data_IF_132368528712
#
_entry.id   IF_132368528712
#
_cell.length_a   1.000
_cell.length_b   1.000
_cell.length_c   1.000
_cell.angle_alpha   90.00
_cell.angle_beta   90.00
_cell.angle_gamma   90.00
#
_symmetry.space_group_name_H-M   'P 1'
#
loop_
_entity.id
_entity.type
_entity.pdbx_description
1 polymer ?
#
# COMPACT_ATOMS: atom_id res chain seq x y z
N UNK A 1 49.32 -27.87 -66.81
CA UNK A 1 48.75 -28.88 -66.25
C UNK A 1 47.26 -27.75 -66.00
N UNK A 2 46.37 -28.39 -66.79
CA UNK A 2 45.04 -27.83 -66.31
C UNK A 2 44.07 -28.86 -65.84
N UNK A 3 42.93 -28.57 -65.07
CA UNK A 3 41.94 -29.49 -64.47
C UNK A 3 40.99 -28.29 -63.97
N UNK A 4 39.90 -28.23 -64.49
CA UNK A 4 38.78 -28.56 -65.03
C UNK A 4 37.97 -28.81 -63.66
N UNK A 5 36.85 -28.26 -64.01
CA UNK A 5 35.36 -28.10 -63.56
C UNK A 5 35.10 -26.99 -62.32
N UNK A 6 34.15 -25.99 -62.28
CA UNK A 6 32.64 -26.37 -63.26
C UNK A 6 32.03 -25.48 -62.45
N UNK A 7 31.23 -24.31 -63.19
CA UNK A 7 29.63 -24.20 -63.55
C UNK A 7 28.90 -24.19 -62.24
N UNK A 8 27.82 -23.05 -62.57
CA UNK A 8 26.53 -22.87 -62.16
C UNK A 8 25.77 -22.95 -60.82
N UNK A 9 25.44 -21.46 -60.81
CA UNK A 9 24.43 -21.21 -60.57
C UNK A 9 23.96 -20.77 -58.98
N UNK A 10 23.51 -19.97 -58.48
CA UNK A 10 22.25 -19.49 -57.54
C UNK A 10 21.76 -20.28 -56.54
N UNK A 11 21.85 -20.10 -55.45
CA UNK A 11 20.43 -19.92 -54.79
C UNK A 11 20.72 -18.97 -53.60
N UNK A 12 19.66 -17.98 -52.99
CA UNK A 12 19.65 -17.54 -51.99
C UNK A 12 18.87 -18.61 -51.37
N UNK A 13 19.97 -18.76 -49.63
CA UNK A 13 19.29 -19.57 -48.76
C UNK A 13 18.73 -18.29 -47.73
N UNK A 14 17.67 -18.33 -47.58
CA UNK A 14 16.94 -17.46 -46.21
C UNK A 14 16.80 -18.85 -45.55
N UNK A 15 17.97 -18.67 -44.07
CA UNK A 15 17.87 -19.34 -43.28
C UNK A 15 16.93 -18.33 -41.83
N UNK A 16 15.64 -18.97 -42.07
CA UNK A 16 15.24 -19.07 -40.66
C UNK A 16 15.86 -19.51 -39.69
N UNK A 17 16.22 -18.26 -38.43
CA UNK A 17 16.82 -19.11 -37.15
C UNK A 17 15.69 -18.54 -36.38
N UNK A 18 14.57 -19.89 -35.62
CA UNK A 18 13.86 -20.09 -34.88
C UNK A 18 14.04 -19.46 -33.63
N UNK A 19 12.87 -18.11 -33.15
CA UNK A 19 13.08 -18.02 -31.97
C UNK A 19 12.16 -18.98 -30.93
N UNK A 20 12.52 -19.53 -30.66
CA UNK A 20 11.24 -20.76 -30.10
C UNK A 20 11.23 -20.52 -28.61
N UNK A 21 10.34 -20.03 -27.63
CA UNK A 21 9.16 -19.78 -26.44
C UNK A 21 10.40 -19.49 -25.62
N UNK A 22 9.72 -18.57 -24.57
CA UNK A 22 8.85 -19.05 -23.60
C UNK A 22 7.81 -17.82 -23.57
N UNK A 23 6.65 -18.23 -22.78
CA UNK A 23 5.29 -17.70 -23.40
C UNK A 23 4.59 -16.50 -22.17
N UNK A 24 3.83 -16.34 -22.27
CA UNK A 24 2.94 -15.82 -21.93
C UNK A 24 2.99 -14.72 -20.68
N UNK A 25 2.92 -12.95 -21.54
CA UNK A 25 2.11 -12.18 -21.31
C UNK A 25 0.71 -12.22 -21.27
N UNK A 26 -0.05 -13.15 -20.23
CA UNK A 26 -1.42 -13.11 -19.40
C UNK A 26 -1.95 -11.86 -19.53
N UNK A 27 -3.21 -11.21 -20.47
CA UNK A 27 -4.00 -10.45 -20.27
C UNK A 27 -4.47 -10.94 -18.73
N UNK A 28 -4.57 -10.09 -17.84
CA UNK A 28 -5.69 -10.02 -17.33
C UNK A 28 -6.46 -8.49 -17.51
N UNK A 29 -6.98 -7.98 -18.43
CA UNK A 29 -8.23 -7.55 -18.45
C UNK A 29 -9.13 -8.07 -17.34
N UNK A 30 -10.14 -7.17 -16.50
CA UNK A 30 -11.20 -7.52 -15.30
C UNK A 30 -10.64 -8.25 -14.31
N UNK A 31 -10.84 -6.44 -13.63
CA UNK A 31 -11.45 -6.37 -12.69
C UNK A 31 -11.55 -4.93 -12.14
N UNK A 32 -12.24 -4.35 -12.90
CA UNK A 32 -12.94 -2.59 -12.43
C UNK A 32 -14.05 -2.80 -13.14
N UNK A 33 -14.79 -3.19 -12.36
CA UNK A 33 -16.68 -2.87 -12.61
C UNK A 33 -16.97 -2.97 -10.78
N UNK A 34 -17.15 -1.82 -10.39
CA UNK A 34 -17.99 -1.79 -9.50
C UNK A 34 -16.70 -1.22 -7.64
N UNK A 35 -16.46 0.18 -8.12
CA UNK A 35 -16.75 0.72 -7.14
C UNK A 35 -15.93 2.38 -7.25
N UNK A 36 -16.26 2.72 -8.44
CA UNK A 36 -16.04 4.32 -8.86
C UNK A 36 -16.60 5.43 -8.00
N UNK A 37 -16.39 5.19 -6.50
CA UNK A 37 -16.85 6.54 -5.37
C UNK A 37 -15.31 7.07 -5.85
N UNK A 38 -15.45 8.08 -6.64
CA UNK A 38 -14.82 9.10 -6.49
C UNK A 38 -14.88 10.18 -5.33
N UNK A 39 -14.13 9.63 -4.07
CA UNK A 39 -14.14 10.06 -3.02
C UNK A 39 -13.06 11.34 -3.05
N UNK A 40 -13.16 12.25 -3.72
CA UNK A 40 -12.43 13.55 -4.21
C UNK A 40 -13.27 14.18 -2.31
N UNK A 41 -12.59 13.76 -1.29
CA UNK A 41 -13.15 14.57 -0.27
C UNK A 41 -13.47 16.12 -0.82
N UNK A 42 -14.65 16.64 -0.51
CA UNK A 42 -15.25 17.25 -0.73
C UNK A 42 -14.37 18.51 0.51
N UNK A 43 -14.73 19.45 0.28
CA UNK A 43 -14.20 20.60 1.31
C UNK A 43 -15.20 20.42 3.03
N UNK A 44 -16.40 19.83 2.72
CA UNK A 44 -17.70 19.60 3.51
C UNK A 44 -17.23 18.35 4.44
N UNK A 45 -16.63 17.25 3.73
CA UNK A 45 -16.62 15.96 4.37
C UNK A 45 -15.10 15.95 5.24
N UNK A 46 -14.37 17.18 5.48
CA UNK A 46 -13.48 17.41 6.33
C UNK A 46 -13.90 17.96 7.61
N UNK A 47 -13.57 17.02 8.96
CA UNK A 47 -13.79 17.80 10.04
C UNK A 47 -12.89 18.49 10.64
N UNK A 48 -12.71 19.30 11.47
CA UNK A 48 -12.07 20.05 12.09
C UNK A 48 -10.23 19.90 11.70
N UNK A 49 -9.41 20.33 11.38
CA UNK A 49 -8.00 20.60 10.88
C UNK A 49 -7.46 20.42 12.45
N UNK A 50 -6.56 19.52 12.44
CA UNK A 50 -6.10 19.88 14.13
C UNK A 50 -4.71 19.97 13.76
N UNK A 51 -3.90 21.35 14.00
CA UNK A 51 -2.56 22.27 14.05
C UNK A 51 -1.83 20.80 14.79
N UNK A 52 -0.86 20.05 13.63
CA UNK A 52 0.31 19.64 14.25
C UNK A 52 1.31 19.75 12.83
N UNK A 53 2.91 20.38 13.32
CA UNK A 53 3.95 19.94 12.42
C UNK A 53 3.94 20.83 11.00
N UNK A 54 3.30 21.55 10.62
CA UNK A 54 3.28 22.03 9.09
C UNK A 54 2.26 21.15 8.19
N UNK A 55 2.01 19.90 8.47
CA UNK A 55 1.13 18.88 7.68
C UNK A 55 -0.46 19.06 8.13
N UNK A 56 -0.89 19.18 6.82
CA UNK A 56 -2.53 18.54 7.09
C UNK A 56 -3.03 17.91 7.00
N UNK A 57 -3.88 17.03 8.50
CA UNK A 57 -5.16 16.08 8.45
C UNK A 57 -6.05 16.74 9.24
N UNK A 58 -7.15 15.65 9.06
CA UNK A 58 -8.78 16.25 9.65
C UNK A 58 -8.82 14.42 9.99
N UNK A 59 -10.57 14.90 10.73
CA UNK A 59 -10.93 13.70 11.09
C UNK A 59 -12.40 13.51 10.19
N UNK A 60 -12.56 12.67 9.02
CA UNK A 60 -13.86 12.72 8.42
C UNK A 60 -15.34 12.90 8.66
N UNK A 61 -16.40 13.53 8.55
CA UNK A 61 -17.21 13.43 9.25
C UNK A 61 -18.27 11.86 9.65
N UNK A 62 -18.08 11.20 8.36
CA UNK A 62 -18.63 9.89 8.23
C UNK A 62 -17.21 9.12 7.06
N UNK A 63 -16.34 8.67 8.12
CA UNK A 63 -15.06 7.65 7.90
C UNK A 63 -15.42 6.30 6.96
N UNK A 64 -15.11 6.49 5.75
CA UNK A 64 -15.19 5.22 5.13
C UNK A 64 -14.98 3.68 6.11
N UNK A 65 -15.08 2.66 5.68
CA UNK A 65 -14.38 1.40 5.79
C UNK A 65 -12.81 1.43 5.41
N UNK A 66 -11.57 0.49 6.18
CA UNK A 66 -10.42 0.21 5.28
C UNK A 66 -11.07 -0.38 3.83
N UNK A 67 -10.14 -0.46 2.55
CA UNK A 67 -10.48 -0.86 1.52
C UNK A 67 -10.31 -2.47 2.20
N UNK A 68 -11.16 -2.70 0.75
CA UNK A 68 -11.20 -4.23 0.58
C UNK A 68 -9.90 -5.11 0.76
N UNK A 69 -8.99 -4.42 -0.24
CA UNK A 69 -7.33 -5.17 -0.15
C UNK A 69 -6.72 -5.29 1.16
N UNK A 70 -6.93 -4.23 1.78
CA UNK A 70 -6.25 -3.99 3.19
C UNK A 70 -7.34 -4.82 4.29
N UNK A 71 -8.24 -5.11 4.13
CA UNK A 71 -8.89 -5.80 4.71
C UNK A 71 -8.71 -7.36 4.49
N UNK A 72 -8.74 -7.90 3.78
CA UNK A 72 -8.25 -9.28 3.14
C UNK A 72 -6.88 -9.53 3.41
N UNK A 73 -5.93 -8.85 2.99
CA UNK A 73 -4.53 -8.84 3.74
C UNK A 73 -4.38 -8.98 4.90
N UNK A 74 -5.08 -8.37 5.79
CA UNK A 74 -5.53 -8.15 7.35
C UNK A 74 -5.89 -9.71 8.02
N UNK A 75 -7.36 -10.29 7.19
CA UNK A 75 -7.73 -11.68 7.44
C UNK A 75 -6.34 -12.88 7.18
N UNK A 76 -5.58 -12.59 6.12
CA UNK A 76 -4.68 -13.38 5.76
C UNK A 76 -3.72 -13.29 6.65
N UNK A 77 -2.78 -12.24 6.94
CA UNK A 77 -1.87 -12.40 8.19
C UNK A 77 -2.01 -13.18 9.53
N UNK A 78 -3.74 -12.67 9.72
CA UNK A 78 -3.80 -13.16 11.09
C UNK A 78 -3.73 -14.75 10.95
N UNK A 79 -4.19 -15.33 9.77
CA UNK A 79 -3.90 -16.94 9.40
C UNK A 79 -2.12 -17.40 9.30
N UNK A 80 -1.64 -16.26 8.97
CA UNK A 80 0.09 -16.71 8.97
C UNK A 80 1.03 -16.08 9.78
N UNK A 81 0.85 -17.01 11.15
CA UNK A 81 2.04 -17.04 11.74
C UNK A 81 1.83 -15.64 13.15
N UNK A 82 2.20 -16.19 14.34
CA UNK A 82 2.40 -15.62 16.18
C UNK A 82 2.72 -14.35 15.59
N UNK A 83 1.93 -13.79 16.83
CA UNK A 83 2.31 -11.95 17.23
C UNK A 83 3.72 -11.63 17.36
N UNK A 84 3.88 -11.02 16.28
CA UNK A 84 5.22 -10.29 16.26
C UNK A 84 5.66 -8.96 16.73
N UNK A 85 5.60 -8.79 18.13
CA UNK A 85 6.00 -7.57 18.68
C UNK A 85 6.92 -7.16 18.00
N UNK A 86 6.83 -5.59 17.01
CA UNK A 86 8.16 -4.81 16.60
C UNK A 86 7.25 -3.29 16.91
N UNK A 87 7.35 -2.92 18.22
CA UNK A 87 7.38 -1.38 17.72
C UNK A 87 8.90 -0.37 17.07
N UNK A 88 8.38 -0.01 16.16
CA UNK A 88 9.18 0.95 15.47
C UNK A 88 9.83 -0.02 14.47
N UNK A 89 10.30 0.93 13.54
CA UNK A 89 11.50 0.08 12.40
C UNK A 89 11.09 0.51 10.73
N UNK A 90 9.70 1.34 10.99
CA UNK A 90 9.42 1.10 9.48
C UNK A 90 10.07 2.80 8.49
N UNK A 91 10.58 3.44 9.30
CA UNK A 91 11.72 4.19 8.36
C UNK A 91 12.18 3.50 7.47
N UNK A 92 12.49 2.52 7.36
CA UNK A 92 13.98 1.53 6.75
C UNK A 92 12.85 0.99 5.72
N UNK A 93 11.48 1.14 5.51
CA UNK A 93 10.80 0.02 4.26
C UNK A 93 11.00 0.78 2.91
N UNK A 94 11.12 0.23 1.97
CA UNK A 94 10.95 1.08 0.94
C UNK A 94 9.10 1.17 0.32
N UNK A 95 9.18 2.35 -0.10
CA UNK A 95 7.42 3.06 -0.46
C UNK A 95 7.17 3.18 0.82
N UNK A 96 6.15 3.02 1.21
CA UNK A 96 4.79 3.20 2.47
C UNK A 96 5.51 2.14 3.48
N UNK A 97 6.02 2.74 4.45
CA UNK A 97 6.27 1.59 6.16
C UNK A 97 4.90 2.27 7.00
N UNK A 98 4.78 0.90 7.58
CA UNK A 98 3.44 1.25 8.45
C UNK A 98 4.00 0.43 10.13
N UNK A 99 3.33 0.85 11.08
CA UNK A 99 4.14 0.14 12.10
C UNK A 99 2.92 0.14 13.19
N UNK A 100 3.12 -0.08 14.42
CA UNK A 100 2.40 -0.20 15.44
C UNK A 100 3.02 -0.35 16.51
N UNK A 101 2.87 0.31 17.51
CA UNK A 101 4.14 0.38 18.89
C UNK A 101 2.19 -0.15 19.76
N UNK A 102 2.68 -0.88 21.12
CA UNK A 102 1.80 -0.73 22.21
C UNK A 102 2.75 -0.37 23.41
N UNK A 103 2.53 0.81 23.99
CA UNK A 103 2.62 1.31 25.73
C UNK A 103 1.66 2.24 26.00
N UNK A 104 2.28 1.82 27.71
CA UNK A 104 1.22 2.77 28.92
C UNK A 104 -0.27 2.69 28.66
N UNK A 105 -0.79 1.34 28.26
CA UNK A 105 -2.34 0.66 27.37
C UNK A 105 -3.00 1.91 26.72
N UNK A 106 -1.56 2.31 25.39
CA UNK A 106 -1.98 2.88 24.21
C UNK A 106 -1.58 1.92 22.76
N UNK A 107 -2.17 1.77 22.39
CA UNK A 107 -1.84 1.44 20.53
C UNK A 107 -1.00 2.76 20.02
N UNK A 108 -0.11 2.86 19.47
CA UNK A 108 0.20 4.14 18.55
C UNK A 108 0.37 3.48 17.19
N UNK A 109 -0.30 3.93 16.75
CA UNK A 109 0.27 3.42 14.92
C UNK A 109 0.93 4.76 13.92
N UNK A 110 1.39 4.27 13.45
CA UNK A 110 2.41 5.38 12.76
C UNK A 110 3.05 4.53 11.66
N UNK A 111 2.87 5.76 9.99
CA UNK A 111 3.79 4.97 8.79
C UNK A 111 4.82 6.45 8.61
N UNK A 112 5.46 5.85 7.70
CA UNK A 112 6.35 6.68 7.01
C UNK A 112 6.16 6.66 5.13
N UNK A 113 6.44 7.58 4.67
CA UNK A 113 6.86 7.93 3.02
C UNK A 113 8.14 7.51 2.54
N UNK A 114 8.94 6.59 3.03
CA UNK A 114 10.42 6.69 2.16
C UNK A 114 10.72 6.91 0.87
N UNK A 115 9.69 6.61 0.19
CA UNK A 115 9.33 6.30 -1.57
C UNK A 115 8.09 6.69 -1.93
N UNK A 116 7.96 7.56 -3.06
CA UNK A 116 7.21 7.26 -3.97
C UNK A 116 6.75 6.05 -5.03
N UNK A 117 7.99 5.60 -4.84
CA UNK A 117 7.98 4.06 -6.09
C UNK A 117 6.92 4.53 -7.06
N UNK A 118 7.58 5.10 -7.61
CA UNK A 118 7.17 5.70 -9.28
C UNK A 118 5.71 5.66 -9.64
N UNK A 119 4.68 5.84 -8.30
CA UNK A 119 3.56 5.90 -8.37
C UNK A 119 2.94 7.43 -8.23
N UNK A 120 4.01 8.25 -8.28
CA UNK A 120 3.76 9.92 -8.15
C UNK A 120 3.37 9.98 -6.46
N UNK A 121 2.74 11.23 -6.13
CA UNK A 121 2.62 11.55 -5.26
C UNK A 121 1.19 11.00 -4.83
N UNK A 122 1.02 11.12 -3.37
CA UNK A 122 -0.13 9.77 -2.93
C UNK A 122 -1.26 10.50 -2.44
N UNK A 123 -1.22 12.02 -2.62
CA UNK A 123 -2.60 12.64 -2.42
C UNK A 123 -3.04 12.94 -0.71
N UNK A 124 -4.15 11.90 -0.69
CA UNK A 124 -4.20 11.23 1.24
C UNK A 124 -3.64 9.81 1.28
N UNK A 125 -3.68 10.07 2.10
CA UNK A 125 -3.88 8.53 3.04
C UNK A 125 -5.01 8.39 4.12
N UNK A 126 -5.43 7.52 4.39
CA UNK A 126 -6.53 7.09 5.86
C UNK A 126 -6.08 6.33 6.53
N UNK A 127 -5.38 6.90 8.00
CA UNK A 127 -5.13 5.58 8.83
C UNK A 127 -6.42 5.39 9.52
N UNK A 128 -5.92 4.06 10.07
CA UNK A 128 -6.81 3.12 11.10
C UNK A 128 -6.14 2.23 12.07
N UNK A 129 -6.31 2.52 13.26
CA UNK A 129 -6.22 1.26 14.51
C UNK A 129 -7.15 0.17 14.03
N UNK A 130 -6.47 -0.80 14.02
CA UNK A 130 -7.32 -2.32 14.35
C UNK A 130 -7.30 -2.61 16.21
N UNK A 131 -8.26 -2.63 16.63
CA UNK A 131 -8.43 -3.49 18.00
C UNK A 131 -9.23 -4.16 18.44
N UNK A 132 -8.83 -5.55 19.11
CA UNK A 132 -10.22 -6.62 18.91
C UNK A 132 -11.24 -6.56 18.05
N UNK A 133 -10.35 -6.50 17.18
CA UNK A 133 -10.71 -7.08 15.81
C UNK A 133 -11.62 -5.85 15.29
N UNK A 134 -12.22 -4.58 15.62
CA UNK A 134 -12.49 -3.74 15.38
C UNK A 134 -11.48 -2.74 14.97
N UNK A 135 -11.81 -2.10 13.61
CA UNK A 135 -10.79 -0.68 13.06
C UNK A 135 -11.35 0.19 13.14
N UNK A 136 -10.55 1.36 13.29
CA UNK A 136 -11.26 2.13 14.11
C UNK A 136 -10.79 3.08 13.28
N UNK A 137 -11.26 3.90 12.21
CA UNK A 137 -10.86 5.47 11.79
C UNK A 137 -9.74 6.20 12.93
N UNK A 138 -9.00 6.89 12.50
CA UNK A 138 -8.28 7.49 12.97
C UNK A 138 -8.21 9.20 12.35
N UNK A 139 -7.67 9.21 11.26
CA UNK A 139 -7.74 10.34 10.55
C UNK A 139 -7.53 10.25 9.10
N UNK A 140 -7.47 11.52 8.47
CA UNK A 140 -7.06 11.90 6.88
C UNK A 140 -6.00 12.64 6.77
N UNK A 141 -5.12 12.61 6.04
CA UNK A 141 -3.88 13.36 5.72
C UNK A 141 -3.30 13.27 4.59
N UNK A 142 -3.33 14.71 4.27
CA UNK A 142 -2.35 14.61 2.69
C UNK A 142 -1.17 14.38 3.46
N UNK A 143 -0.24 13.45 2.40
CA UNK A 143 0.49 12.81 1.94
C UNK A 143 1.92 13.90 1.87
N UNK A 144 2.41 14.73 2.26
CA UNK A 144 2.71 16.04 1.37
C UNK A 144 4.54 15.69 1.23
N UNK A 145 4.76 15.17 2.15
CA UNK A 145 6.43 14.91 1.83
C UNK A 145 6.65 13.52 2.04
N UNK A 146 8.21 13.09 2.06
CA UNK A 146 8.65 11.65 2.59
C UNK A 146 9.27 12.05 3.90
N UNK A 147 8.87 10.95 4.79
CA UNK A 147 9.19 10.86 5.84
C UNK A 147 7.81 10.45 6.88
N UNK A 148 8.23 10.85 8.54
CA UNK A 148 7.57 10.78 9.29
C UNK A 148 6.04 11.03 9.13
N UNK A 149 4.86 10.63 9.62
CA UNK A 149 3.68 10.96 9.74
C UNK A 149 2.69 11.47 11.15
N UNK A 150 2.09 12.20 11.31
CA UNK A 150 1.25 12.08 12.64
C UNK A 150 1.20 10.65 13.48
N UNK A 151 1.48 10.54 14.76
CA UNK A 151 0.95 9.68 15.10
C UNK A 151 -0.73 9.34 15.07
N UNK A 152 -1.16 8.25 15.24
CA UNK A 152 -2.34 7.46 15.39
C UNK A 152 -2.37 7.09 16.85
N UNK A 153 -3.26 7.55 17.75
CA UNK A 153 -3.37 6.52 19.00
C UNK A 153 -4.68 6.15 19.47
N UNK A 154 -4.86 5.09 19.69
CA UNK A 154 -6.02 4.80 20.53
C UNK A 154 -5.79 3.65 22.16
N UNK A 155 -6.80 3.96 23.42
CA UNK A 155 -6.92 3.64 24.36
C UNK A 155 -6.75 2.41 23.81
N UNK A 156 -6.06 1.48 25.22
CA UNK A 156 -6.97 -0.61 25.05
C UNK A 156 -7.23 -0.89 26.71
N UNK A 157 -7.72 -1.59 27.00
CA UNK A 157 -8.09 -2.24 27.89
C UNK A 157 -7.84 -3.73 28.10
N UNK A 158 -7.26 -4.08 29.34
CA UNK A 158 -6.86 -5.65 29.16
C UNK A 158 -6.11 -5.88 28.18
N UNK A 159 -5.51 -7.46 27.85
CA UNK A 159 -4.89 -7.85 26.56
C UNK A 159 -5.62 -8.06 25.15
N UNK A 160 -5.13 -8.00 24.11
CA UNK A 160 -5.47 -7.89 23.32
C UNK A 160 -4.38 -8.04 21.93
N UNK A 161 -4.64 -7.79 20.65
CA UNK A 161 -4.15 -7.68 19.54
C UNK A 161 -4.42 -6.15 18.73
N UNK A 162 -3.46 -5.54 17.96
CA UNK A 162 -4.03 -4.53 17.42
C UNK A 162 -2.42 -4.69 16.68
N UNK A 163 -2.80 -3.55 15.05
CA UNK A 163 -2.24 -2.88 14.14
C UNK A 163 -2.96 -1.59 13.73
N UNK A 164 -2.05 -1.40 12.45
CA UNK A 164 -2.33 -0.35 12.14
C UNK A 164 -2.28 -0.54 10.58
N UNK A 165 -3.32 0.09 9.84
CA UNK A 165 -3.85 0.00 8.27
C UNK A 165 -3.93 1.67 7.94
N UNK A 166 -2.85 1.70 6.79
CA UNK A 166 -3.00 3.02 5.72
C UNK A 166 -3.75 2.60 4.43
N UNK A 167 -4.16 3.38 4.29
CA UNK A 167 -5.03 3.50 2.79
C UNK A 167 -4.66 4.64 2.32
N UNK A 168 -4.31 4.51 0.75
CA UNK A 168 -3.58 5.91 0.03
C UNK A 168 -4.54 6.37 -0.83
N UNK A 169 -4.63 7.45 -1.74
CA UNK A 169 -5.39 7.50 -2.71
C UNK A 169 -4.40 8.39 -3.12
N UNK A 170 -4.65 8.58 -4.58
CA UNK A 170 -4.02 9.80 -5.63
C UNK A 170 -4.86 11.18 -5.06
N UNK A 171 -4.39 12.31 -5.90
CA UNK A 171 -5.06 13.62 -6.07
C UNK A 171 -6.19 13.65 -6.39
N UNK A 172 -6.92 12.88 -7.25
CA UNK A 172 -8.10 12.88 -7.64
C UNK A 172 -8.78 11.46 -7.11
N UNK A 173 -8.61 11.20 -5.53
CA UNK A 173 -9.19 10.39 -4.56
C UNK A 173 -9.23 9.23 -5.07
N UNK A 174 -8.82 8.36 -6.05
CA UNK A 174 -8.62 7.19 -6.25
C UNK A 174 -8.34 6.21 -5.18
N UNK A 175 -8.21 5.13 -4.90
CA UNK A 175 -7.53 4.37 -4.02
C UNK A 175 -6.25 3.72 -5.00
N UNK A 176 -4.92 3.92 -4.33
CA UNK A 176 -3.69 3.47 -5.06
C UNK A 176 -3.34 2.21 -4.36
N UNK A 177 -3.62 1.64 -2.78
CA UNK A 177 -3.02 0.63 -2.23
C UNK A 177 -3.42 1.23 -0.88
N UNK A 178 -2.25 0.75 0.00
CA UNK A 178 -1.84 0.83 1.35
C UNK A 178 -0.88 -0.17 2.13
N UNK A 179 -0.82 0.20 3.20
CA UNK A 179 0.40 -0.92 4.24
C UNK A 179 -0.42 -1.20 5.35
N UNK A 180 -0.22 -2.32 5.79
CA UNK A 180 -0.58 -2.69 7.54
C UNK A 180 0.57 -3.23 8.05
N UNK A 181 0.58 -2.90 9.36
CA UNK A 181 1.53 -3.13 10.19
C UNK A 181 1.78 -4.49 10.59
N UNK A 182 3.06 -4.87 11.09
CA UNK A 182 2.36 -6.21 12.07
C UNK A 182 1.54 -6.14 13.23
N UNK A 183 1.48 -7.07 13.47
CA UNK A 183 0.51 -7.24 14.77
C UNK A 183 0.98 -7.17 16.19
N UNK A 184 0.87 -6.42 16.74
CA UNK A 184 1.45 -6.33 18.22
C UNK A 184 -0.02 -6.65 19.49
N UNK A 185 0.68 -7.62 20.18
CA UNK A 185 -0.11 -8.26 21.48
C UNK A 185 0.43 -7.21 22.45
N UNK A 186 -0.59 -7.12 23.08
CA UNK A 186 -0.27 -6.64 24.47
C UNK A 186 -0.98 -7.33 25.57
N UNK A 187 -0.24 -7.01 27.00
CA UNK A 187 -1.05 -7.63 28.04
C UNK A 187 -1.97 -7.18 28.79
#
# INVERSE_FOLDING_TARGET
MLRKLGMAVILALTTALAALSTPGAASASDMASGASGNHVASASDKGPVVPGGGVTYWVEKNPPLPSKRALKLAAEMEKSVNPLASGGGCENTAGLGVCVSWTNSQLKGDFYVNSWNGVGYYGTARVFIAYKSQTIYKYTIVTDHTGHYPIATHPTSGSGLGYTIVDTYSQSGSLLGGGISKFQYFP
#
